data_IF_017323368721
#
_entry.id   IF_017323368721
#
_cell.length_a   1.000
_cell.length_b   1.000
_cell.length_c   1.000
_cell.angle_alpha   90.00
_cell.angle_beta   90.00
_cell.angle_gamma   90.00
#
_symmetry.space_group_name_H-M   'P 1'
#
loop_
_entity.id
_entity.type
_entity.pdbx_description
1 polymer ?
#
# COMPACT_ATOMS: atom_id res chain seq x y z
N UNK A 1 45.90 47.47 -14.08
CA UNK A 1 46.78 46.61 -13.06
C UNK A 1 46.22 47.18 -11.61
N UNK A 2 45.60 46.14 -10.59
CA UNK A 2 45.94 44.76 -11.06
C UNK A 2 44.57 43.96 -9.77
N UNK A 3 43.82 42.73 -9.91
CA UNK A 3 43.49 42.38 -9.06
C UNK A 3 43.69 41.54 -7.94
N UNK A 4 43.45 41.25 -6.79
CA UNK A 4 42.75 40.63 -6.11
C UNK A 4 41.35 40.66 -5.38
N UNK A 5 40.72 39.62 -5.66
CA UNK A 5 40.63 38.05 -5.07
C UNK A 5 39.85 37.90 -3.79
N UNK A 6 38.60 37.70 -3.30
CA UNK A 6 37.65 36.32 -4.01
C UNK A 6 37.36 35.92 -2.91
N UNK A 7 35.90 35.08 -2.54
CA UNK A 7 35.14 34.07 -2.06
C UNK A 7 33.26 34.20 -2.15
N UNK A 8 33.07 33.04 -2.10
CA UNK A 8 31.95 32.89 -2.20
C UNK A 8 30.91 32.52 -3.60
N UNK A 9 30.46 31.84 -4.04
CA UNK A 9 29.55 30.57 -3.96
C UNK A 9 28.14 30.68 -4.34
N UNK A 10 27.69 29.77 -5.07
CA UNK A 10 26.49 29.30 -5.01
C UNK A 10 24.97 29.65 -5.23
N UNK A 11 24.93 29.42 -6.54
CA UNK A 11 23.06 29.33 -7.57
C UNK A 11 22.26 29.71 -6.65
N UNK A 12 21.28 29.77 -7.99
CA UNK A 12 19.82 29.14 -7.85
C UNK A 12 18.88 30.91 -8.05
N UNK A 13 18.41 31.42 -8.65
CA UNK A 13 16.92 31.99 -8.65
C UNK A 13 15.56 31.06 -8.59
N UNK A 14 15.32 31.26 -8.09
CA UNK A 14 14.03 30.21 -7.28
C UNK A 14 13.01 30.23 -8.59
N UNK A 15 12.17 28.89 -8.52
CA UNK A 15 10.80 28.59 -9.28
C UNK A 15 9.93 28.51 -8.11
N UNK A 16 9.41 29.33 -7.84
CA UNK A 16 8.71 28.72 -6.27
C UNK A 16 7.64 27.99 -6.15
N UNK A 17 7.31 26.66 -5.87
CA UNK A 17 6.73 25.91 -5.94
C UNK A 17 6.22 26.02 -4.49
N UNK A 18 4.75 25.79 -3.98
CA UNK A 18 4.32 25.86 -2.66
C UNK A 18 4.56 24.97 -2.08
N UNK A 19 5.01 24.71 -0.68
CA UNK A 19 5.48 23.76 0.27
C UNK A 19 4.70 22.91 0.66
N UNK A 20 4.50 21.43 0.26
CA UNK A 20 4.01 20.37 1.46
C UNK A 20 5.28 20.07 1.85
N UNK A 21 4.93 20.53 3.71
CA UNK A 21 5.70 19.33 4.22
C UNK A 21 5.71 17.63 3.64
N UNK A 22 6.51 17.36 3.59
CA UNK A 22 6.68 15.52 3.43
C UNK A 22 6.86 15.18 1.89
N UNK A 23 8.11 15.42 1.32
CA UNK A 23 8.67 15.12 0.14
C UNK A 23 9.38 13.10 0.78
N UNK A 24 8.47 12.40 0.06
CA UNK A 24 9.16 11.06 0.50
C UNK A 24 10.18 10.82 -0.90
N UNK A 25 11.15 10.30 -0.30
CA UNK A 25 12.43 10.53 -1.33
C UNK A 25 12.62 9.42 -2.13
N UNK A 26 12.61 9.34 -3.17
CA UNK A 26 12.75 8.17 -4.36
C UNK A 26 13.46 6.63 -4.14
N UNK A 27 13.10 5.69 -4.74
CA UNK A 27 11.39 5.36 -5.32
C UNK A 27 11.06 4.98 -4.30
N UNK A 28 9.86 5.40 -4.54
CA UNK A 28 8.40 4.49 -3.80
C UNK A 28 7.80 3.71 -4.85
N UNK A 29 8.70 2.72 -4.73
CA UNK A 29 7.90 1.80 -6.06
C UNK A 29 6.48 1.12 -5.44
N UNK A 30 5.63 1.50 -5.56
CA UNK A 30 4.18 0.52 -5.27
C UNK A 30 3.56 1.22 -6.67
N UNK A 31 3.36 -0.02 -7.27
CA UNK A 31 2.73 -0.59 -8.77
C UNK A 31 1.67 -0.68 -8.71
N UNK A 32 0.63 0.52 -8.27
CA UNK A 32 -1.05 0.29 -8.05
C UNK A 32 -1.16 -0.31 -9.56
N UNK A 33 -2.10 -1.13 -9.69
CA UNK A 33 -3.05 -1.83 -10.47
C UNK A 33 -3.91 -1.21 -10.30
N UNK A 34 -3.61 -1.07 -11.61
CA UNK A 34 -5.11 0.03 -12.59
C UNK A 34 -5.94 -0.98 -12.83
N UNK A 35 -6.15 -2.24 -12.60
CA UNK A 35 -7.49 -3.56 -12.31
C UNK A 35 -6.84 -4.16 -11.01
N UNK A 36 -7.27 -4.41 -10.07
CA UNK A 36 -7.22 -5.23 -9.14
C UNK A 36 -7.04 -6.49 -8.69
N UNK A 37 -5.77 -7.09 -8.77
CA UNK A 37 -5.87 -8.86 -9.06
C UNK A 37 -7.09 -9.18 -7.79
N UNK A 38 -7.59 -10.20 -7.81
CA UNK A 38 -8.72 -11.31 -7.31
C UNK A 38 -7.73 -11.58 -6.07
N UNK A 39 -8.25 -11.95 -4.86
CA UNK A 39 -7.07 -12.48 -3.87
C UNK A 39 -7.80 -13.31 -3.27
N UNK A 40 -7.09 -14.41 -2.61
CA UNK A 40 -8.12 -15.07 -1.00
C UNK A 40 -7.38 -15.34 0.09
N UNK A 41 -7.08 -15.34 0.94
CA UNK A 41 -6.31 -14.60 2.02
C UNK A 41 -6.94 -16.36 3.06
N UNK A 42 -6.25 -17.00 3.39
CA UNK A 42 -6.62 -17.80 4.56
C UNK A 42 -5.62 -18.21 5.82
N UNK A 43 -6.31 -18.51 6.68
CA UNK A 43 -5.30 -18.89 8.00
C UNK A 43 -4.74 -20.07 7.74
N UNK A 44 -4.20 -20.50 8.92
CA UNK A 44 -2.77 -21.45 9.35
C UNK A 44 -3.82 -22.88 9.17
N UNK A 45 -5.20 -22.67 9.34
CA UNK A 45 -5.91 -23.98 9.27
C UNK A 45 -6.34 -24.45 7.68
N UNK A 46 -5.94 -23.50 7.35
CA UNK A 46 -6.52 -23.47 6.01
C UNK A 46 -8.14 -22.98 5.84
N UNK A 47 -8.47 -21.89 6.72
CA UNK A 47 -10.39 -21.59 6.51
C UNK A 47 -9.86 -20.24 5.95
N UNK A 48 -10.52 -19.19 5.55
CA UNK A 48 -10.45 -17.92 4.93
C UNK A 48 -10.76 -16.94 5.92
N UNK A 49 -10.27 -15.91 5.69
CA UNK A 49 -9.92 -14.64 6.44
C UNK A 49 -11.08 -14.06 5.90
N UNK A 50 -11.98 -13.45 7.17
CA UNK A 50 -12.79 -12.64 7.06
C UNK A 50 -12.62 -11.33 7.81
N UNK A 51 -12.70 -10.14 7.64
CA UNK A 51 -12.96 -8.87 8.11
C UNK A 51 -13.80 -8.09 8.55
N UNK A 52 -14.49 -8.47 9.29
CA UNK A 52 -16.25 -7.54 9.86
C UNK A 52 -15.87 -6.20 9.85
N UNK A 53 -17.24 -5.48 9.99
CA UNK A 53 -17.66 -4.25 9.67
C UNK A 53 -16.88 -3.60 11.32
N UNK A 54 -16.04 -4.05 12.05
CA UNK A 54 -15.54 -3.42 13.08
C UNK A 54 -14.27 -3.53 12.86
N UNK A 55 -13.23 -3.78 11.57
CA UNK A 55 -11.96 -4.09 11.06
C UNK A 55 -11.25 -5.50 12.16
N UNK A 56 -12.35 -6.41 12.74
CA UNK A 56 -11.61 -7.34 13.52
C UNK A 56 -11.52 -8.51 12.30
N UNK A 57 -10.22 -9.55 12.66
CA UNK A 57 -9.83 -10.33 11.59
C UNK A 57 -9.81 -11.82 12.33
N UNK A 58 -10.88 -12.86 11.37
CA UNK A 58 -11.48 -13.39 11.79
C UNK A 58 -10.01 -14.61 12.34
N UNK A 59 -9.06 -15.26 11.49
CA UNK A 59 -7.76 -15.34 12.07
C UNK A 59 -6.71 -14.71 11.40
N UNK A 60 -5.47 -15.33 11.93
CA UNK A 60 -4.27 -14.58 11.13
C UNK A 60 -4.30 -15.05 9.79
N UNK A 61 -3.94 -14.21 9.03
CA UNK A 61 -3.23 -14.50 7.76
C UNK A 61 -2.42 -15.08 7.68
N UNK A 62 -1.93 -16.54 6.59
CA UNK A 62 -1.49 -17.15 6.73
C UNK A 62 -0.79 -17.60 5.11
N UNK A 63 -1.56 -17.48 4.50
CA UNK A 63 -1.76 -17.74 2.51
C UNK A 63 -2.52 -17.35 1.78
N UNK A 64 -1.95 -16.61 0.92
CA UNK A 64 -2.28 -15.62 0.09
C UNK A 64 -2.47 -16.42 -1.42
N UNK A 65 -3.58 -16.45 -2.42
CA UNK A 65 -3.69 -16.91 -3.74
C UNK A 65 -3.96 -15.16 -4.15
N UNK A 66 -3.65 -15.50 -5.25
CA UNK A 66 -3.61 -14.38 -6.11
C UNK A 66 -4.35 -14.96 -7.50
N UNK A 67 -5.76 -14.53 -8.29
CA UNK A 67 -5.93 -15.08 -8.91
C UNK A 67 -6.27 -16.76 -8.94
N UNK A 68 -5.36 -17.71 -10.07
CA UNK A 68 -5.10 -19.43 -9.93
C UNK A 68 -3.92 -19.43 -10.08
N UNK A 69 -3.17 -18.78 -9.35
CA UNK A 69 -2.08 -19.24 -8.93
C UNK A 69 -2.03 -20.07 -7.72
N UNK A 70 -0.56 -21.43 -7.81
CA UNK A 70 -0.55 -21.42 -6.35
C UNK A 70 -0.38 -20.97 -5.04
N UNK A 71 -1.08 -21.31 -4.29
CA UNK A 71 -0.67 -20.32 -2.62
C UNK A 71 0.74 -19.85 -2.28
N UNK A 72 0.88 -18.90 -2.08
CA UNK A 72 1.85 -18.35 -1.46
C UNK A 72 2.10 -18.12 -0.01
N UNK A 73 2.71 -18.30 0.51
CA UNK A 73 2.95 -18.34 2.33
C UNK A 73 2.93 -16.50 3.00
N UNK A 74 2.13 -16.54 3.86
CA UNK A 74 2.66 -15.01 4.40
C UNK A 74 3.51 -15.13 5.69
N UNK A 75 5.02 -14.09 5.45
CA UNK A 75 5.77 -14.20 6.36
C UNK A 75 5.24 -13.36 7.62
N UNK A 76 4.61 -12.51 7.16
CA UNK A 76 4.55 -11.17 8.35
C UNK A 76 3.15 -10.36 7.62
N UNK A 77 2.40 -9.38 8.32
CA UNK A 77 1.24 -8.98 8.19
C UNK A 77 1.28 -7.53 8.95
N UNK A 78 0.12 -6.77 7.98
CA UNK A 78 -0.06 -5.25 9.41
C UNK A 78 -1.47 -4.87 8.90
N UNK A 79 -2.28 -4.05 9.60
CA UNK A 79 -3.44 -3.71 9.65
C UNK A 79 -4.46 -4.25 10.29
N UNK A 80 -5.71 -4.21 10.29
CA UNK A 80 -6.62 -3.70 9.00
C UNK A 80 -6.85 -2.40 9.51
N UNK A 81 -6.08 -1.66 8.51
CA UNK A 81 -6.47 -0.07 8.78
C UNK A 81 -7.55 0.23 7.68
N UNK A 82 -8.69 1.24 8.50
CA UNK A 82 -9.75 1.58 7.26
C UNK A 82 -9.28 2.61 6.38
N UNK A 83 -10.07 2.54 5.17
CA UNK A 83 -9.40 3.52 4.14
C UNK A 83 -11.37 3.63 3.65
N UNK A 84 -11.82 4.73 3.75
CA UNK A 84 -12.63 5.56 3.56
C UNK A 84 -12.65 6.48 2.13
N UNK A 85 -13.42 5.50 0.94
CA UNK A 85 -13.54 6.19 -0.38
C UNK A 85 -14.38 6.78 -0.38
N UNK A 86 -14.47 7.94 -1.69
CA UNK A 86 -15.39 9.01 -1.83
C UNK A 86 -16.36 9.27 -0.39
N UNK A 87 -15.84 9.74 1.06
CA UNK A 87 -16.47 9.71 1.82
C UNK A 87 -17.55 11.47 1.22
N UNK A 88 -17.05 12.01 0.38
CA UNK A 88 -17.96 13.37 0.34
C UNK A 88 -19.35 12.65 -0.53
N UNK A 89 -19.23 11.59 -1.16
CA UNK A 89 -20.66 11.35 -2.05
C UNK A 89 -21.07 9.99 -1.23
N UNK A 90 -22.03 10.43 0.12
CA UNK A 90 -22.69 9.23 0.76
C UNK A 90 -23.24 7.99 -0.13
N UNK A 91 -23.47 8.17 -1.35
CA UNK A 91 -24.35 6.65 -1.81
C UNK A 91 -23.16 6.15 -2.88
N UNK A 92 -22.17 6.51 -2.59
CA UNK A 92 -20.66 6.39 -3.44
C UNK A 92 -19.42 5.59 -2.46
N UNK A 93 -19.81 6.21 -1.26
CA UNK A 93 -18.95 5.89 0.33
C UNK A 93 -18.57 4.37 0.05
N UNK A 94 -17.65 4.07 0.23
CA UNK A 94 -17.18 2.64 -0.10
C UNK A 94 -15.80 2.27 0.73
N UNK A 95 -16.54 1.44 1.58
CA UNK A 95 -15.81 1.06 2.84
C UNK A 95 -14.62 -0.17 2.60
N UNK A 96 -13.27 0.47 2.63
CA UNK A 96 -12.40 -1.23 3.02
C UNK A 96 -11.22 -1.11 3.99
N UNK A 97 -10.96 -1.81 3.98
CA UNK A 97 -9.44 -2.09 4.90
C UNK A 97 -8.60 -2.44 4.20
N UNK A 98 -7.10 -1.86 4.10
CA UNK A 98 -6.09 -2.78 3.73
C UNK A 98 -4.58 -3.42 4.82
N UNK A 99 -4.20 -3.99 4.09
CA UNK A 99 -2.98 -4.81 4.73
C UNK A 99 -1.71 -4.61 4.31
N UNK A 100 -0.49 -4.22 4.58
CA UNK A 100 0.56 -4.93 4.22
C UNK A 100 0.80 -6.19 4.63
N UNK A 101 1.26 -7.23 3.29
CA UNK A 101 1.82 -8.56 3.40
C UNK A 101 3.05 -8.78 3.07
N UNK A 102 3.86 -9.49 3.95
CA UNK A 102 5.20 -10.22 3.25
C UNK A 102 4.58 -11.44 3.07
N UNK A 103 5.10 -12.16 1.66
CA UNK A 103 5.08 -13.32 1.60
C UNK A 103 6.89 -14.11 1.14
N UNK A 104 6.57 -15.49 1.54
CA UNK A 104 7.46 -16.22 1.14
C UNK A 104 8.56 -16.23 0.23
N UNK A 105 8.10 -15.63 -0.59
CA UNK A 105 9.19 -15.26 -1.85
C UNK A 105 9.67 -13.91 -2.22
N UNK A 106 9.64 -13.33 -0.77
CA UNK A 106 10.34 -11.75 -0.52
C UNK A 106 9.44 -10.79 -0.87
N UNK A 107 8.36 -10.87 -1.92
CA UNK A 107 7.20 -9.85 -2.07
C UNK A 107 6.45 -9.23 -1.19
N UNK A 108 6.34 -7.78 -1.25
CA UNK A 108 5.88 -7.47 -0.51
C UNK A 108 4.36 -6.91 -1.11
N UNK A 109 3.35 -7.19 -0.67
CA UNK A 109 2.10 -6.80 -1.24
C UNK A 109 1.14 -5.41 -0.11
N UNK A 110 0.42 -4.69 -1.07
CA UNK A 110 -0.58 -3.64 -0.35
C UNK A 110 -2.46 -4.70 -0.67
N UNK A 111 -2.82 -5.36 -0.12
CA UNK A 111 -4.15 -5.81 -0.47
C UNK A 111 -5.40 -5.07 0.53
N UNK A 112 -6.22 -4.86 -0.16
CA UNK A 112 -7.36 -4.43 0.32
C UNK A 112 -8.57 -5.60 0.20
N UNK A 113 -9.50 -5.18 1.72
CA UNK A 113 -10.80 -6.17 1.59
C UNK A 113 -11.70 -5.16 1.38
N UNK A 114 -13.22 -5.59 0.80
CA UNK A 114 -14.43 -5.06 0.86
C UNK A 114 -15.38 -5.89 0.46
N UNK A 115 -16.57 -5.79 1.32
CA UNK A 115 -17.62 -6.45 0.95
C UNK A 115 -17.11 -8.00 1.36
N UNK A 116 -15.69 -8.83 2.09
CA UNK A 116 -15.86 -10.03 2.10
C UNK A 116 -14.27 -9.85 0.71
N UNK A 117 -14.27 -9.64 -0.27
CA UNK A 117 -14.06 -9.63 -1.13
C UNK A 117 -12.22 -8.98 -0.93
N UNK A 118 -11.51 -9.93 -1.40
CA UNK A 118 -9.37 -9.43 -1.47
C UNK A 118 -9.45 -8.93 -2.63
N UNK A 119 -8.67 -7.94 -2.46
CA UNK A 119 -7.70 -7.83 -3.78
C UNK A 119 -6.35 -6.94 -3.89
N UNK A 120 -5.42 -7.62 -4.44
CA UNK A 120 -4.03 -7.38 -4.72
C UNK A 120 -4.29 -5.48 -5.20
N UNK A 121 -4.36 -4.54 -4.26
CA UNK A 121 -4.29 -3.15 -4.91
C UNK A 121 -2.66 -2.29 -4.92
N UNK A 122 -1.89 -2.77 -4.88
CA UNK A 122 -0.01 -2.95 -5.11
C UNK A 122 0.77 -3.72 -4.79
N UNK A 123 2.09 -3.70 -5.85
CA UNK A 123 2.65 -4.65 -5.28
C UNK A 123 4.17 -3.68 -5.02
N UNK A 124 5.26 -3.63 -4.15
CA UNK A 124 6.11 -3.30 -3.69
C UNK A 124 7.51 -4.79 -3.77
N UNK A 125 8.03 -4.46 -4.71
CA UNK A 125 9.26 -4.71 -5.05
C UNK A 125 10.47 -4.33 -3.90
#
# INVERSE_FOLDING_TARGET
>A
PGRVGGAGQGAVAGNSVPPWPGRLPPPSPAVVLPTPFAAAVHDAAGEPVVVNARLSVSGAPARLTVGTAAPVEITGWAGPWPVDERWWAPAEARRRARFQVCLADGTALLLAVEAGRWLVEAIYD
#
